data_IF_264352632060
#
_entry.id   IF_264352632060
#
_cell.length_a   1.000
_cell.length_b   1.000
_cell.length_c   1.000
_cell.angle_alpha   90.00
_cell.angle_beta   90.00
_cell.angle_gamma   90.00
#
_symmetry.space_group_name_H-M   'P 1'
#
loop_
_entity.id
_entity.type
_entity.pdbx_description
1 polymer ?
#
# COMPACT_ATOMS: atom_id res chain seq x y z
N UNK A 1 -32.08 -3.96 -3.95
CA UNK A 1 -31.01 -4.08 -4.59
C UNK A 1 -31.20 -4.37 -5.86
N UNK A 2 -30.97 -3.41 -6.96
CA UNK A 2 -31.72 -3.43 -8.12
C UNK A 2 -31.09 -3.67 -9.61
N UNK A 3 -29.44 -3.31 -9.34
CA UNK A 3 -28.43 -3.36 -10.41
C UNK A 3 -27.54 -4.57 -9.90
N UNK A 4 -27.37 -5.51 -10.87
CA UNK A 4 -26.41 -6.25 -10.32
C UNK A 4 -24.66 -6.29 -10.28
N UNK A 5 -24.38 -4.76 -11.32
CA UNK A 5 -23.09 -4.07 -10.77
C UNK A 5 -22.94 -3.15 -9.28
N UNK A 6 -24.03 -3.05 -8.85
CA UNK A 6 -24.19 -2.35 -7.30
C UNK A 6 -23.90 -3.79 -6.71
N UNK A 7 -24.26 -5.11 -6.78
CA UNK A 7 -23.86 -6.42 -6.46
C UNK A 7 -22.58 -6.86 -5.93
N UNK A 8 -22.32 -6.22 -7.61
CA UNK A 8 -20.81 -6.76 -7.75
C UNK A 8 -19.71 -5.89 -7.13
N UNK A 9 -20.06 -4.25 -6.76
CA UNK A 9 -19.20 -3.59 -6.49
C UNK A 9 -19.42 -3.84 -4.40
N UNK A 10 -20.23 -4.31 -3.85
CA UNK A 10 -20.45 -4.47 -3.27
C UNK A 10 -19.53 -5.56 -2.39
N UNK A 11 -19.28 -6.41 -3.38
CA UNK A 11 -18.56 -8.11 -3.07
C UNK A 11 -17.51 -7.38 -3.46
N UNK A 12 -16.78 -6.85 -3.71
CA UNK A 12 -15.92 -6.14 -4.14
C UNK A 12 -15.05 -5.58 -2.86
N UNK A 13 -16.16 -4.17 -2.62
CA UNK A 13 -15.89 -3.81 -1.57
C UNK A 13 -15.28 -4.11 -0.17
N UNK A 14 -16.87 -5.31 0.04
CA UNK A 14 -16.31 -6.10 1.17
C UNK A 14 -15.09 -6.70 1.21
N UNK A 15 -14.96 -7.14 0.15
CA UNK A 15 -13.26 -7.72 0.27
C UNK A 15 -12.37 -7.44 0.53
N UNK A 16 -11.92 -5.88 0.08
CA UNK A 16 -11.31 -4.93 0.48
C UNK A 16 -11.46 -4.62 2.23
N UNK A 17 -12.27 -4.15 2.68
CA UNK A 17 -13.06 -4.20 4.16
C UNK A 17 -12.54 -5.49 5.04
N UNK A 18 -12.49 -6.65 4.48
CA UNK A 18 -11.89 -8.02 4.75
C UNK A 18 -10.24 -7.75 5.48
N UNK A 19 -9.83 -7.47 4.25
CA UNK A 19 -8.40 -7.42 4.38
C UNK A 19 -8.11 -6.58 5.10
N UNK A 20 -8.65 -5.33 5.40
CA UNK A 20 -8.64 -4.27 6.85
C UNK A 20 -8.91 -4.42 7.80
N UNK A 21 -10.15 -5.40 7.90
CA UNK A 21 -10.99 -5.17 9.46
C UNK A 21 -10.10 -5.97 10.59
N UNK A 22 -8.86 -6.59 10.40
CA UNK A 22 -8.19 -7.30 11.64
C UNK A 22 -7.72 -6.46 12.58
N UNK A 23 -7.38 -5.36 11.86
CA UNK A 23 -6.52 -4.16 12.55
C UNK A 23 -6.78 -2.57 12.77
N UNK A 24 -8.41 -2.84 12.27
CA UNK A 24 -8.91 -1.52 12.03
C UNK A 24 -9.49 -1.12 13.12
N UNK A 25 -9.54 0.68 13.61
CA UNK A 25 -10.24 1.11 14.60
C UNK A 25 -11.85 0.78 14.02
N UNK A 26 -12.95 0.57 15.12
CA UNK A 26 -14.07 0.60 14.78
C UNK A 26 -14.44 1.97 13.68
N UNK A 27 -14.40 3.22 13.93
CA UNK A 27 -14.63 4.71 13.75
C UNK A 27 -14.00 4.32 12.07
N UNK A 28 -12.99 3.90 11.95
CA UNK A 28 -12.39 3.55 10.16
C UNK A 28 -13.37 2.63 9.49
N UNK A 29 -13.71 1.77 9.92
CA UNK A 29 -14.92 1.03 9.00
C UNK A 29 -16.11 1.78 8.85
N UNK A 30 -16.24 2.44 9.56
CA UNK A 30 -17.78 3.18 9.69
C UNK A 30 -17.63 4.24 8.34
N UNK A 31 -16.06 4.97 8.45
CA UNK A 31 -16.09 6.10 7.67
C UNK A 31 -15.82 5.29 6.00
N UNK A 32 -15.57 3.88 6.21
CA UNK A 32 -15.15 3.50 4.65
C UNK A 32 -16.61 2.92 4.80
N UNK A 33 -17.43 2.30 5.13
CA UNK A 33 -18.83 2.13 4.95
C UNK A 33 -19.66 3.50 4.15
N UNK A 34 -19.39 4.59 4.99
CA UNK A 34 -19.63 5.88 4.06
C UNK A 34 -19.54 6.18 2.89
N UNK A 35 -18.05 6.04 2.76
CA UNK A 35 -17.63 6.31 1.49
C UNK A 35 -17.98 5.46 0.37
N UNK A 36 -18.20 4.40 0.34
CA UNK A 36 -19.37 3.24 0.23
C UNK A 36 -20.56 3.42 -0.85
N UNK A 37 -21.22 4.08 0.17
CA UNK A 37 -22.60 5.00 0.26
C UNK A 37 -22.75 5.74 -1.29
N UNK A 38 -21.05 6.63 -0.65
CA UNK A 38 -21.19 7.66 -1.66
C UNK A 38 -20.86 7.52 -3.27
N UNK A 39 -20.15 6.58 -3.31
CA UNK A 39 -20.07 5.66 -4.60
C UNK A 39 -21.35 5.27 -5.23
N UNK A 40 -21.91 4.63 -4.54
CA UNK A 40 -22.92 3.53 -4.86
C UNK A 40 -24.54 4.62 -5.69
N UNK A 41 -24.39 5.74 -4.47
CA UNK A 41 -25.25 6.74 -5.07
C UNK A 41 -25.40 7.37 -6.37
N UNK A 42 -23.85 7.27 -6.82
CA UNK A 42 -23.54 8.43 -7.87
C UNK A 42 -23.62 7.27 -9.47
N UNK A 43 -23.57 7.95 -10.67
CA UNK A 43 -23.25 7.48 -11.45
C UNK A 43 -22.50 6.42 -11.31
N UNK A 44 -22.11 5.02 -12.14
CA UNK A 44 -23.55 4.46 -12.67
C UNK A 44 -24.44 3.55 -12.04
N UNK A 45 -24.53 3.26 -10.76
CA UNK A 45 -24.87 2.35 -9.61
C UNK A 45 -26.21 2.46 -9.05
N UNK A 46 -26.62 3.89 -9.25
CA UNK A 46 -28.04 4.46 -8.43
C UNK A 46 -28.71 3.17 -7.39
N UNK A 47 -27.51 3.13 -6.45
CA UNK A 47 -28.41 2.04 -5.24
C UNK A 47 -28.70 2.94 -4.05
N UNK A 48 -30.26 1.99 -3.38
CA UNK A 48 -30.74 2.79 -2.16
C UNK A 48 -30.01 2.83 -0.84
N UNK A 49 -29.75 4.11 -0.47
CA UNK A 49 -28.85 4.09 0.97
C UNK A 49 -29.19 2.96 2.05
N UNK A 50 -30.53 2.77 2.07
CA UNK A 50 -31.23 1.59 3.39
C UNK A 50 -30.35 0.49 2.69
N UNK A 51 -30.54 -0.11 1.44
CA UNK A 51 -30.05 -1.10 1.24
C UNK A 51 -28.62 -1.48 1.65
N UNK A 52 -27.73 -0.65 0.94
CA UNK A 52 -26.62 -0.40 1.44
C UNK A 52 -25.94 -1.13 3.03
N UNK A 53 -26.53 0.06 3.65
CA UNK A 53 -26.17 -0.14 5.14
C UNK A 53 -26.93 -0.98 5.70
N UNK A 54 -28.03 -1.75 5.61
CA UNK A 54 -28.42 -3.14 5.85
C UNK A 54 -27.10 -4.34 5.65
N UNK A 55 -26.94 -4.10 4.41
CA UNK A 55 -25.98 -4.94 3.40
C UNK A 55 -24.72 -5.36 3.80
N UNK A 56 -24.08 -4.17 4.36
CA UNK A 56 -22.28 -3.95 5.16
C UNK A 56 -22.96 -4.45 6.17
N UNK A 57 -23.46 -3.86 7.18
CA UNK A 57 -23.80 -4.76 7.95
C UNK A 57 -24.21 -6.33 7.90
N UNK A 58 -24.52 -6.85 7.78
CA UNK A 58 -25.24 -7.83 7.65
C UNK A 58 -24.01 -8.61 6.81
N UNK A 59 -23.51 -8.54 5.79
CA UNK A 59 -22.12 -9.30 4.95
C UNK A 59 -20.98 -9.20 5.53
N UNK A 60 -20.73 -8.66 6.83
CA UNK A 60 -19.36 -8.25 7.74
C UNK A 60 -18.70 -9.98 7.90
N UNK A 61 -19.58 -10.43 8.31
CA UNK A 61 -19.76 -11.89 9.04
C UNK A 61 -19.22 -12.77 7.11
N UNK A 62 -19.48 -13.05 6.44
CA UNK A 62 -19.74 -13.79 5.17
C UNK A 62 -18.41 -13.05 4.08
N UNK A 63 -17.76 -11.90 4.31
CA UNK A 63 -16.86 -11.00 4.16
C UNK A 63 -15.44 -11.59 3.96
N UNK A 64 -15.41 -12.05 5.63
CA UNK A 64 -14.12 -12.52 6.17
C UNK A 64 -13.90 -13.88 5.54
N UNK A 65 -15.11 -15.22 5.39
CA UNK A 65 -14.95 -15.72 4.92
C UNK A 65 -14.59 -16.00 3.41
N UNK A 66 -14.99 -15.27 2.38
CA UNK A 66 -15.20 -14.92 1.15
C UNK A 66 -13.82 -14.12 0.71
N UNK A 67 -13.50 -13.14 1.91
CA UNK A 67 -12.41 -12.03 1.49
C UNK A 67 -11.02 -13.24 1.71
N UNK A 68 -10.71 -14.42 2.42
CA UNK A 68 -9.70 -14.94 2.53
C UNK A 68 -9.78 -16.16 1.38
N UNK A 69 -10.51 -15.89 0.09
CA UNK A 69 -10.49 -17.22 -0.50
C UNK A 69 -9.66 -16.57 -1.93
N UNK A 70 -8.64 -17.53 -2.33
CA UNK A 70 -7.99 -17.68 -3.32
C UNK A 70 -8.09 -16.81 -4.75
N UNK A 71 -9.53 -17.97 -4.88
CA UNK A 71 -9.88 -17.52 -6.08
C UNK A 71 -10.76 -16.41 -6.25
N UNK A 72 -11.47 -15.59 -5.43
CA UNK A 72 -11.95 -14.49 -5.22
C UNK A 72 -10.83 -13.13 -5.41
N UNK A 73 -9.77 -13.45 -4.12
CA UNK A 73 -9.12 -11.97 -4.55
C UNK A 73 -8.49 -12.18 -6.16
N UNK A 74 -8.43 -13.16 -6.68
CA UNK A 74 -7.86 -13.34 -8.13
C UNK A 74 -8.89 -12.27 -9.31
N UNK A 75 -9.96 -12.91 -8.76
CA UNK A 75 -10.87 -12.43 -9.45
C UNK A 75 -11.26 -10.83 -9.03
N UNK A 76 -11.06 -9.82 -8.04
CA UNK A 76 -11.22 -9.02 -7.73
C UNK A 76 -9.81 -8.26 -8.29
N UNK A 77 -8.44 -8.74 -8.32
CA UNK A 77 -7.25 -8.26 -9.17
C UNK A 77 -7.66 -8.19 -10.87
N UNK A 78 -7.95 -9.12 -11.14
CA UNK A 78 -8.61 -8.63 -12.86
C UNK A 78 -9.09 -8.11 -13.03
N UNK A 79 -10.71 -7.54 -12.48
CA UNK A 79 -11.19 -6.28 -12.51
C UNK A 79 -10.55 -5.19 -12.25
N UNK A 80 -9.48 -5.03 -10.92
CA UNK A 80 -9.01 -3.45 -10.91
C UNK A 80 -8.01 -3.42 -12.32
N UNK A 81 -7.02 -5.10 -12.45
CA UNK A 81 -6.15 -4.53 -13.62
C UNK A 81 -7.14 -3.80 -15.07
N UNK A 82 -8.40 -4.58 -15.17
CA UNK A 82 -8.84 -4.46 -16.62
C UNK A 82 -9.71 -2.95 -16.23
N UNK A 83 -10.09 -2.27 -15.51
CA UNK A 83 -10.37 -1.23 -15.13
C UNK A 83 -9.58 -0.48 -14.82
N UNK A 84 -8.32 -0.22 -14.88
CA UNK A 84 -6.87 0.36 -14.75
C UNK A 84 -6.10 0.53 -15.93
N UNK A 85 -6.27 -0.73 -17.49
CA UNK A 85 -6.00 -0.59 -18.21
C UNK A 85 -7.37 0.49 -19.48
N UNK A 86 -8.67 0.10 -19.07
CA UNK A 86 -9.96 0.95 -19.20
C UNK A 86 -10.12 2.24 -18.61
N UNK A 87 -9.57 3.12 -18.61
CA UNK A 87 -10.22 4.37 -17.23
C UNK A 87 -11.62 4.70 -17.98
N UNK A 88 -11.95 5.18 -19.38
CA UNK A 88 -12.22 5.57 -19.64
C UNK A 88 -14.37 4.73 -19.65
N UNK A 89 -14.65 3.42 -19.04
CA UNK A 89 -15.28 2.62 -19.05
C UNK A 89 -16.38 3.02 -17.81
N UNK A 90 -17.48 3.09 -17.99
CA UNK A 90 -18.46 3.57 -16.97
C UNK A 90 -18.61 2.94 -15.68
N UNK A 91 -18.01 2.07 -15.63
CA UNK A 91 -17.83 0.99 -14.17
C UNK A 91 -16.60 1.47 -13.88
N UNK A 92 -15.63 2.57 -14.26
CA UNK A 92 -13.82 2.25 -13.67
C UNK A 92 -13.94 3.28 -12.32
N UNK A 93 -15.50 3.60 -11.69
CA UNK A 93 -15.16 4.02 -10.67
C UNK A 93 -15.72 2.55 -9.56
N UNK A 94 -15.97 1.41 -10.10
CA UNK A 94 -15.23 0.19 -9.65
C UNK A 94 -14.07 0.19 -9.16
N UNK A 95 -12.64 0.50 -9.12
CA UNK A 95 -11.77 0.62 -8.59
C UNK A 95 -11.46 0.82 -7.72
N UNK A 96 -12.42 1.91 -6.80
CA UNK A 96 -12.10 2.55 -5.15
C UNK A 96 -12.70 1.02 -4.65
N UNK A 97 -12.97 -0.02 -4.81
CA UNK A 97 -13.59 -1.06 -3.99
C UNK A 97 -12.38 -2.87 -4.40
N UNK A 98 -11.57 -1.98 -5.46
CA UNK A 98 -10.35 -3.56 -5.52
C UNK A 98 -8.89 -2.73 -6.27
N UNK A 99 -9.04 -1.75 -5.93
CA UNK A 99 -7.89 -0.89 -5.50
C UNK A 99 -6.48 -1.46 -4.66
N UNK A 100 -7.07 -2.31 -3.37
CA UNK A 100 -6.41 -2.69 -2.20
C UNK A 100 -5.41 -4.17 -3.13
N UNK A 101 -5.79 -4.93 -4.28
CA UNK A 101 -5.44 -5.67 -4.77
C UNK A 101 -4.03 -5.19 -5.68
N UNK A 102 -4.10 -3.76 -6.09
CA UNK A 102 -3.09 -3.21 -6.45
C UNK A 102 -1.58 -3.26 -5.55
N UNK A 103 -0.82 -4.11 -6.02
CA UNK A 103 0.69 -3.93 -5.50
C UNK A 103 0.44 -4.41 -3.84
N UNK A 104 -0.43 -5.26 -3.77
CA UNK A 104 -0.66 -6.30 -2.38
C UNK A 104 1.38 -7.01 -2.27
N UNK A 105 1.04 -6.23 -1.04
CA UNK A 105 2.48 -6.61 -0.41
C UNK A 105 3.78 -6.36 -0.95
N UNK A 106 3.68 -5.20 -0.91
CA UNK A 106 4.69 -4.26 -2.22
C UNK A 106 5.40 -3.45 -1.06
N UNK A 107 5.33 -3.41 0.07
CA UNK A 107 5.63 -2.06 1.22
C UNK A 107 7.21 -1.87 1.12
N UNK A 108 8.11 -2.65 0.43
CA UNK A 108 9.83 -2.28 -0.07
C UNK A 108 9.68 -0.96 -0.73
N UNK A 109 8.46 -1.16 -1.64
CA UNK A 109 8.57 -0.68 -2.73
C UNK A 109 8.12 0.82 -2.51
N UNK A 110 7.15 0.82 -1.59
CA UNK A 110 6.47 2.05 -0.67
C UNK A 110 7.19 3.21 0.02
N UNK A 111 8.36 2.02 0.57
CA UNK A 111 9.02 2.74 1.44
C UNK A 111 10.01 3.11 1.19
N UNK A 112 10.58 3.03 -0.36
CA UNK A 112 11.08 4.13 -1.52
C UNK A 112 11.38 5.26 -1.90
N UNK A 113 9.81 4.81 -2.75
CA UNK A 113 8.53 6.30 -2.55
C UNK A 113 8.70 6.91 -1.41
N UNK A 114 8.14 6.77 -0.45
CA UNK A 114 8.34 7.68 0.49
C UNK A 114 9.86 8.08 1.28
N UNK A 115 10.99 7.60 1.08
CA UNK A 115 11.95 7.82 1.48
C UNK A 115 12.62 9.02 0.35
N UNK A 116 12.30 9.07 -0.70
CA UNK A 116 12.43 9.65 -1.79
C UNK A 116 11.58 10.97 -1.33
N UNK A 117 10.43 11.45 -1.19
CA UNK A 117 9.43 12.24 -0.69
C UNK A 117 9.96 13.22 0.75
N UNK A 118 10.56 12.15 1.46
CA UNK A 118 11.06 12.64 2.98
C UNK A 118 12.52 13.57 2.43
N UNK A 119 13.01 13.04 2.07
CA UNK A 119 14.34 13.47 1.58
C UNK A 119 14.52 14.31 1.00
N UNK A 120 13.82 14.76 -0.42
CA UNK A 120 13.62 15.48 -1.29
C UNK A 120 14.59 14.88 -2.42
N UNK A 121 15.52 14.00 -2.27
CA UNK A 121 16.83 13.68 -2.97
C UNK A 121 15.81 12.49 -3.85
N UNK A 122 16.59 12.68 -5.47
CA UNK A 122 16.59 11.57 -6.10
C UNK A 122 16.63 9.82 -5.42
N UNK A 123 16.32 8.81 -5.97
CA UNK A 123 16.40 7.62 -5.44
C UNK A 123 17.72 7.20 -5.26
N UNK A 124 18.55 7.30 -6.13
CA UNK A 124 19.78 7.37 -6.24
C UNK A 124 20.96 7.67 -5.71
N UNK A 125 20.42 9.43 -5.20
CA UNK A 125 21.13 10.03 -4.65
C UNK A 125 21.11 9.64 -3.34
N UNK A 126 19.95 9.01 -2.38
CA UNK A 126 19.92 8.90 -1.24
C UNK A 126 20.04 7.18 -0.39
N UNK A 127 20.53 6.68 -1.95
CA UNK A 127 20.68 5.29 -1.91
C UNK A 127 22.27 5.14 -1.15
N UNK A 128 22.86 5.97 -1.92
CA UNK A 128 24.62 6.17 -1.12
C UNK A 128 24.56 6.59 0.12
N UNK A 129 23.74 6.82 1.21
CA UNK A 129 23.73 7.16 2.24
C UNK A 129 23.10 5.80 3.38
N UNK A 130 22.88 4.96 2.48
CA UNK A 130 22.89 3.54 2.98
C UNK A 130 23.82 3.13 3.37
N UNK A 131 24.56 2.91 4.06
CA UNK A 131 26.06 2.83 4.72
C UNK A 131 25.78 0.85 5.35
N UNK A 132 24.51 0.51 5.54
CA UNK A 132 24.66 -0.64 6.84
C UNK A 132 24.44 -1.87 5.30
N UNK A 133 25.31 -2.86 5.50
CA UNK A 133 25.69 -3.60 4.44
C UNK A 133 24.42 -4.40 4.02
N UNK A 134 23.26 -4.73 5.36
CA UNK A 134 22.22 -5.41 5.05
C UNK A 134 21.15 -4.38 4.04
N UNK A 135 20.95 -2.73 4.62
CA UNK A 135 20.05 -2.25 3.93
C UNK A 135 20.90 -1.91 2.40
N UNK A 136 22.04 -2.38 2.27
CA UNK A 136 22.62 -2.14 0.48
C UNK A 136 22.34 -3.48 -0.10
N UNK A 137 22.10 -4.59 0.97
CA UNK A 137 21.89 -6.45 -0.24
C UNK A 137 20.43 -6.17 -0.36
N UNK A 138 19.49 -5.46 0.40
CA UNK A 138 18.21 -5.25 0.41
C UNK A 138 17.47 -4.12 -1.09
N UNK A 139 18.54 -3.26 -0.73
CA UNK A 139 18.54 -2.15 -1.99
C UNK A 139 19.02 -3.12 -3.48
N UNK A 140 20.25 -3.59 -3.33
CA UNK A 140 20.79 -4.34 -4.61
C UNK A 140 19.48 -5.16 -5.26
N UNK A 141 18.95 -6.01 -4.11
CA UNK A 141 17.77 -6.70 -4.83
C UNK A 141 16.69 -5.87 -5.45
N UNK A 142 16.38 -5.00 -4.92
CA UNK A 142 15.11 -4.06 -5.34
C UNK A 142 15.45 -3.26 -6.51
N UNK A 143 16.78 -2.90 -6.66
CA UNK A 143 17.31 -2.76 -8.31
C UNK A 143 16.91 -3.62 -9.20
N UNK A 144 17.66 -4.81 -9.04
CA UNK A 144 17.11 -5.99 -9.81
C UNK A 144 16.07 -6.68 -10.23
N UNK A 145 14.83 -6.31 -9.66
CA UNK A 145 13.51 -5.94 -9.52
C UNK A 145 12.69 -4.86 -10.25
N UNK A 146 13.71 -3.55 -9.98
CA UNK A 146 13.17 -2.54 -10.74
C UNK A 146 12.90 -2.32 -12.35
N UNK A 147 13.41 -2.91 -13.05
CA UNK A 147 13.10 -3.35 -14.66
C UNK A 147 11.43 -3.86 -14.89
N UNK A 148 11.04 -4.78 -13.85
CA UNK A 148 9.88 -5.18 -14.12
C UNK A 148 8.61 -4.15 -13.88
N UNK A 149 9.41 -3.42 -13.04
CA UNK A 149 8.24 -2.56 -12.57
C UNK A 149 7.93 -0.77 -14.03
N UNK A 150 8.78 -1.28 -14.88
CA UNK A 150 9.04 -0.07 -15.95
C UNK A 150 7.65 -0.79 -16.24
N UNK A 151 7.68 -2.13 -17.17
CA UNK A 151 6.49 -2.57 -18.03
C UNK A 151 5.34 -2.27 -17.46
N UNK A 152 4.97 -0.89 -18.84
CA UNK A 152 3.42 -0.63 -18.40
C UNK A 152 2.23 -1.79 -18.61
N UNK A 153 1.23 -1.41 -17.86
CA UNK A 153 0.07 -2.92 -18.03
C UNK A 153 0.86 -4.45 -17.52
N UNK A 154 1.95 -4.48 -16.68
CA UNK A 154 2.09 -5.68 -16.47
C UNK A 154 1.27 -6.55 -15.63
N UNK A 155 1.69 -7.50 -15.44
CA UNK A 155 0.53 -8.26 -14.56
C UNK A 155 1.78 -8.40 -13.27
N UNK A 156 3.15 -7.05 -12.98
CA UNK A 156 3.59 -7.09 -12.05
C UNK A 156 3.11 -6.80 -10.84
N UNK A 157 1.78 -5.76 -10.54
CA UNK A 157 1.17 -5.16 -9.52
C UNK A 157 0.54 -6.15 -8.91
N UNK A 158 0.58 -7.09 -9.80
CA UNK A 158 -1.24 -8.13 -9.42
C UNK A 158 -0.60 -9.58 -8.91
N UNK A 159 1.02 -9.73 -9.12
CA UNK A 159 1.42 -11.23 -8.83
C UNK A 159 0.89 -12.05 -7.30
N UNK A 160 1.12 -10.74 -6.29
CA UNK A 160 0.53 -11.43 -5.00
C UNK A 160 -1.02 -11.53 -5.25
N UNK A 161 -1.86 -10.89 -5.94
CA UNK A 161 -2.85 -11.25 -5.93
C UNK A 161 -3.66 -12.26 -6.69
N UNK A 162 -3.19 -12.20 -7.88
CA UNK A 162 -3.02 -13.27 -8.46
C UNK A 162 -2.70 -14.78 -7.96
N UNK A 163 -2.36 -15.14 -7.21
CA UNK A 163 -1.10 -16.44 -6.61
C UNK A 163 -0.09 -16.87 -7.31
N UNK A 164 0.33 -15.97 -8.18
CA UNK A 164 1.49 -16.43 -9.34
C UNK A 164 2.99 -15.90 -7.91
N UNK A 165 3.13 -15.65 -6.96
CA UNK A 165 3.84 -15.85 -6.39
C UNK A 165 3.15 -15.97 -4.72
N UNK A 166 3.82 -17.02 -4.19
CA UNK A 166 2.85 -17.13 -2.56
C UNK A 166 4.07 -15.88 -1.81
N UNK A 167 4.79 -15.23 -1.55
CA UNK A 167 5.03 -14.63 -1.19
C UNK A 167 6.02 -13.36 -1.93
N UNK A 168 5.60 -12.18 -1.83
CA UNK A 168 6.33 -11.32 -2.53
C UNK A 168 7.55 -10.49 -1.99
N UNK A 169 8.51 -10.70 -3.15
CA UNK A 169 9.95 -10.13 -2.77
C UNK A 169 9.94 -8.91 -2.06
N UNK A 170 9.08 -7.83 -2.80
CA UNK A 170 8.89 -6.75 -2.16
C UNK A 170 8.22 -6.80 -0.28
N UNK A 171 7.42 -7.42 0.04
CA UNK A 171 7.18 -7.04 1.44
C UNK A 171 8.13 -6.94 1.97
N UNK A 172 7.62 -6.58 3.87
CA UNK A 172 8.89 -5.74 4.36
C UNK A 172 8.92 -7.14 5.24
N UNK A 173 8.90 -8.42 5.26
CA UNK A 173 9.43 -9.07 5.77
C UNK A 173 10.52 -9.78 5.09
N UNK A 174 10.90 -9.71 3.68
CA UNK A 174 11.95 -10.02 2.80
C UNK A 174 12.81 -8.53 2.98
N UNK A 175 12.56 -7.41 3.41
CA UNK A 175 13.20 -6.55 3.49
C UNK A 175 13.34 -5.32 4.83
N UNK A 176 12.94 -6.24 5.82
CA UNK A 176 13.22 -5.56 7.64
C UNK A 176 14.31 -4.71 7.90
N UNK A 177 15.10 -4.56 7.08
CA UNK A 177 16.58 -3.51 7.63
C UNK A 177 16.34 -2.29 7.09
N UNK A 178 15.93 -2.00 5.45
CA UNK A 178 15.25 -1.16 4.97
C UNK A 178 14.30 -0.62 5.03
N UNK A 179 13.05 -1.74 5.34
CA UNK A 179 11.91 -1.17 6.12
C UNK A 179 12.51 -0.07 7.50
N UNK A 180 13.16 -0.50 8.52
CA UNK A 180 13.59 0.18 9.58
C UNK A 180 14.46 1.18 9.31
N UNK A 181 15.11 1.33 8.39
CA UNK A 181 15.73 2.06 8.00
C UNK A 181 15.09 3.14 8.17
N UNK A 182 14.55 3.30 6.91
CA UNK A 182 13.70 4.66 6.38
C UNK A 182 12.55 4.56 7.13
N UNK A 183 11.49 3.83 7.97
CA UNK A 183 10.77 4.81 9.35
C UNK A 183 11.85 5.28 10.16
N UNK A 184 13.24 4.65 10.26
CA UNK A 184 13.35 5.57 11.74
C UNK A 184 13.92 6.86 10.99
N UNK A 185 14.59 7.27 9.78
CA UNK A 185 14.76 8.51 9.39
C UNK A 185 13.31 9.10 9.08
N UNK A 186 12.18 8.64 9.07
CA UNK A 186 10.78 9.44 8.55
C UNK A 186 10.41 9.60 10.44
N UNK A 187 10.60 9.27 11.55
CA UNK A 187 10.49 9.19 12.66
C UNK A 187 11.44 10.25 13.33
N UNK A 188 12.55 10.35 12.74
CA UNK A 188 13.37 11.53 13.44
C UNK A 188 13.45 12.53 12.65
N UNK A 189 12.99 12.84 11.75
CA UNK A 189 12.17 14.40 10.47
C UNK A 189 11.01 14.69 11.69
N UNK A 190 10.36 13.78 12.49
CA UNK A 190 9.64 14.44 12.92
C UNK A 190 8.01 14.06 12.15
N UNK A 191 8.20 13.38 11.59
CA UNK A 191 6.95 12.98 10.22
C UNK A 191 6.34 12.01 11.34
N UNK A 192 5.01 12.62 11.94
CA UNK A 192 4.08 11.87 12.42
C UNK A 192 3.17 11.11 11.20
N UNK A 193 2.77 11.60 10.12
CA UNK A 193 2.08 10.96 9.51
C UNK A 193 3.15 10.06 8.30
N UNK A 194 3.41 8.56 8.76
CA UNK A 194 3.82 7.84 8.00
C UNK A 194 2.51 6.99 7.84
N UNK A 195 2.29 6.67 6.49
CA UNK A 195 0.73 6.36 6.25
C UNK A 195 0.96 5.55 6.66
N UNK A 196 -0.29 4.65 7.48
CA UNK A 196 -0.46 3.99 8.29
C UNK A 196 -0.68 2.75 6.98
N UNK A 197 -0.42 2.21 6.39
CA UNK A 197 -1.04 1.31 5.30
C UNK A 197 -1.00 -0.35 6.59
N UNK A 198 -2.28 -0.53 7.04
CA UNK A 198 -2.39 -1.57 7.26
C UNK A 198 -0.82 -2.70 7.50
N UNK A 199 -1.28 -3.07 8.36
CA UNK A 199 0.45 -4.05 8.56
C UNK A 199 1.93 -3.78 8.96
N UNK A 200 2.12 -2.77 9.48
CA UNK A 200 2.78 -2.43 10.29
C UNK A 200 2.33 -2.54 11.65
N UNK A 201 2.27 -4.16 11.93
CA UNK A 201 2.10 -4.79 13.16
C UNK A 201 3.90 -4.36 13.29
N UNK A 202 4.35 -3.65 14.13
CA UNK A 202 5.39 -3.66 15.02
C UNK A 202 5.89 -4.74 15.41
N UNK A 203 7.58 -5.12 14.15
CA UNK A 203 7.44 -6.52 13.99
C UNK A 203 7.47 -7.17 15.25
N UNK A 204 6.66 -8.11 15.69
CA UNK A 204 7.08 -8.07 17.19
C UNK A 204 8.44 -8.68 17.76
N UNK A 205 9.03 -7.39 18.27
CA UNK A 205 10.70 -7.45 18.32
C UNK A 205 11.18 -9.22 19.31
N UNK A 206 11.33 -9.84 18.70
CA UNK A 206 11.88 -10.98 19.32
C UNK A 206 13.43 -10.11 18.87
N UNK A 207 13.52 -9.30 19.49
CA UNK A 207 15.02 -8.59 20.12
C UNK A 207 16.15 -10.12 19.93
N UNK A 208 16.84 -9.95 18.57
CA UNK A 208 18.26 -10.52 18.41
C UNK A 208 19.29 -9.89 18.75
N UNK A 209 19.17 -9.23 20.26
CA UNK A 209 20.30 -8.43 21.25
C UNK A 209 21.66 -8.03 21.17
N UNK A 210 21.92 -8.22 19.70
CA UNK A 210 23.34 -7.84 19.52
C UNK A 210 23.80 -7.13 18.51
N UNK A 211 23.06 -6.97 17.19
CA UNK A 211 23.56 -6.57 15.77
C UNK A 211 22.75 -5.12 15.35
N UNK A 212 21.45 -5.14 15.85
CA UNK A 212 20.49 -3.82 16.23
C UNK A 212 21.10 -2.89 16.35
N UNK A 213 21.61 -2.71 17.65
CA UNK A 213 22.40 -1.60 18.06
C UNK A 213 23.16 -0.63 17.08
N UNK A 214 23.75 -1.59 16.10
CA UNK A 214 24.96 -0.92 14.93
C UNK A 214 23.70 0.00 14.51
N UNK A 215 22.41 -1.25 13.90
CA UNK A 215 21.84 -0.57 12.43
C UNK A 215 21.06 0.59 13.05
N UNK A 216 20.99 0.65 14.05
CA UNK A 216 19.76 1.73 14.43
C UNK A 216 20.84 2.84 15.12
N UNK A 217 21.71 2.83 15.25
CA UNK A 217 22.93 3.83 15.73
C UNK A 217 23.32 4.83 14.09
N UNK A 218 23.65 3.56 13.31
CA UNK A 218 24.20 4.16 11.71
C UNK A 218 23.06 4.39 11.18
N UNK A 219 21.34 4.05 11.26
CA UNK A 219 20.17 4.84 10.99
C UNK A 219 20.49 6.41 11.49
N UNK A 220 20.35 6.47 12.63
CA UNK A 220 20.56 7.88 13.55
C UNK A 220 21.33 8.59 13.10
N UNK A 221 23.14 7.90 12.91
CA UNK A 221 23.71 8.91 12.40
C UNK A 221 23.62 9.36 10.85
N UNK A 222 22.98 8.56 9.90
CA UNK A 222 22.35 8.76 8.78
C UNK A 222 21.66 9.84 8.49
N UNK A 223 20.62 9.59 9.56
CA UNK A 223 19.10 10.35 9.71
C UNK A 223 19.92 11.94 9.97
N UNK A 224 20.60 11.66 10.89
CA UNK A 224 21.30 13.47 11.48
C UNK A 224 22.12 14.15 10.61
N UNK A 225 22.86 13.20 9.73
CA UNK A 225 23.79 14.01 8.37
C UNK A 225 22.67 14.23 7.24
N UNK A 226 21.97 13.40 6.83
CA UNK A 226 20.75 13.69 5.94
C UNK A 226 19.82 15.08 6.60
N UNK A 227 19.27 14.76 7.80
CA UNK A 227 18.53 16.27 8.33
C UNK A 227 19.71 17.86 7.99
N UNK A 228 20.68 17.36 8.18
CA UNK A 228 21.68 18.46 8.08
C UNK A 228 21.85 18.79 6.58
N UNK A 229 21.85 18.33 5.45
CA UNK A 229 21.50 18.66 4.47
C UNK A 229 20.09 18.92 3.59
N UNK A 230 19.37 18.19 4.33
CA UNK A 230 17.87 18.81 3.52
C UNK A 230 17.43 20.03 4.22
N UNK A 231 18.01 20.89 5.72
CA UNK A 231 18.22 22.06 6.02
C UNK A 231 18.79 23.18 5.05
N UNK A 232 19.83 22.51 3.87
CA UNK A 232 20.38 23.45 3.36
C UNK A 232 20.20 23.32 1.69
N UNK A 233 19.34 22.85 1.35
CA UNK A 233 18.82 22.27 0.03
C UNK A 233 16.73 23.08 0.27
N UNK A 234 16.89 24.36 0.43
CA UNK A 234 15.53 24.53 0.26
C UNK A 234 15.68 25.48 -1.26
N UNK A 235 15.04 24.85 -2.12
CA UNK A 235 15.05 25.43 -3.15
C UNK A 235 14.05 24.40 -4.33
N UNK A 236 12.66 24.64 -4.41
CA UNK A 236 11.94 24.48 -6.02
C UNK A 236 11.95 23.11 -6.76
N UNK A 237 11.53 22.06 -7.13
CA UNK A 237 9.50 22.48 -7.94
C UNK A 237 8.90 21.35 -7.47
N UNK A 238 7.56 21.61 -7.05
CA UNK A 238 6.15 20.88 -7.11
C UNK A 238 6.30 20.05 -8.37
N UNK A 239 6.28 18.92 -8.60
CA UNK A 239 5.45 18.45 -9.59
C UNK A 239 4.77 17.03 -9.04
N UNK A 240 3.87 16.41 -9.55
CA UNK A 240 3.27 14.96 -9.28
C UNK A 240 2.08 14.89 -8.07
N UNK A 241 0.98 15.30 -8.14
CA UNK A 241 -0.52 15.04 -7.68
C UNK A 241 -1.27 15.48 -9.03
N UNK A 242 -0.97 15.24 -9.94
CA UNK A 242 -1.81 15.47 -11.44
C UNK A 242 -1.55 14.82 -12.65
N UNK A 243 -1.90 13.44 -12.55
CA UNK A 243 -2.23 13.12 -14.20
C UNK A 243 -2.54 11.61 -13.94
N UNK A 244 -4.20 11.02 -13.77
CA UNK A 244 -4.76 10.12 -14.15
C UNK A 244 -4.71 8.66 -13.28
#
# INVERSE_FOLDING_TARGET
MDSDESIVFLLCYLHGMAQTAPNAKGYYLRELAEKAVDVLKAEPFYASSDDIKTTLLAARAVAADLGNHPSFTALVAALDMFFLLVPTHKYSRMRTATVHTFCKDYTSFKNLQHMTEISGMKREEWMKWAWIPEVQKELRQLTEISEFCEVKNSYFPYLRSFEILPRSPLAVSEGPALHTFIHAIGILRGEHNIPEHHNTATVSFHVQRRDDTKAEVAAQVAARQLLKLSNSCALNDMWWCERR
#
